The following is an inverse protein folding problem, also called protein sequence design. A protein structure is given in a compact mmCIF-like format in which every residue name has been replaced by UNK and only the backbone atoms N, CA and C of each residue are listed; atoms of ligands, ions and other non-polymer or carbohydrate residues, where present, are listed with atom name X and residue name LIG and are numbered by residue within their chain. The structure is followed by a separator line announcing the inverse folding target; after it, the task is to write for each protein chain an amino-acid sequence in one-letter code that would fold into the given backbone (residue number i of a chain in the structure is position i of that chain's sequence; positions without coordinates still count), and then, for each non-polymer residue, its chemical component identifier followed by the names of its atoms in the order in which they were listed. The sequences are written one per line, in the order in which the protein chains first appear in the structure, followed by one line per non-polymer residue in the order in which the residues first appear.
data_IF_033592777378
#
_entry.id   IF_033592777378
#
_cell.length_a   1.000
_cell.length_b   1.000
_cell.length_c   1.000
_cell.angle_alpha   90.00
_cell.angle_beta   90.00
_cell.angle_gamma   90.00
#
_symmetry.space_group_name_H-M   'P 1'
#
loop_
_entity.id
_entity.type
_entity.pdbx_description
1 polymer ?
#
# COMPACT_ATOMS: atom_id res chain seq x y z
N UNK A 1 -57.70 -20.83 -2.09
CA UNK A 1 -57.34 -19.36 -1.31
C UNK A 1 -57.30 -19.27 -3.11
N UNK A 2 -57.72 -18.14 -3.63
CA UNK A 2 -56.88 -16.99 -4.81
C UNK A 2 -56.03 -16.48 -4.40
N UNK A 3 -55.18 -15.88 -5.10
CA UNK A 3 -53.55 -15.29 -4.94
C UNK A 3 -53.84 -13.91 -5.44
N UNK A 4 -52.80 -13.20 -4.33
CA UNK A 4 -52.25 -11.81 -4.35
C UNK A 4 -50.92 -11.37 -5.26
N UNK A 5 -50.32 -11.98 -6.41
CA UNK A 5 -49.82 -10.54 -7.34
C UNK A 5 -49.66 -9.51 -6.43
N UNK A 6 -48.55 -8.39 -6.74
CA UNK A 6 -48.00 -8.44 -7.88
C UNK A 6 -47.07 -7.23 -7.06
N UNK A 7 -45.60 -6.83 -8.12
CA UNK A 7 -45.02 -5.71 -8.34
C UNK A 7 -43.29 -5.63 -8.41
N UNK A 8 -43.30 -5.97 -9.16
CA UNK A 8 -41.13 -5.51 -9.75
C UNK A 8 -41.73 -3.70 -9.38
N UNK A 9 -40.42 -3.27 -9.23
CA UNK A 9 -39.81 -1.70 -9.81
C UNK A 9 -38.73 -2.22 -9.38
N UNK A 10 -37.80 -2.04 -10.77
CA UNK A 10 -36.80 -1.37 -11.20
C UNK A 10 -36.86 -0.02 -11.47
N UNK A 11 -36.38 0.88 -11.14
CA UNK A 11 -36.14 2.29 -11.37
C UNK A 11 -35.05 2.61 -11.98
N UNK A 12 -34.49 2.72 -13.14
CA UNK A 12 -33.57 3.20 -14.46
C UNK A 12 -33.71 4.48 -14.37
N UNK A 13 -33.25 5.64 -13.82
CA UNK A 13 -33.25 6.49 -14.36
C UNK A 13 -31.85 7.46 -15.28
N UNK A 14 -31.74 7.48 -16.25
CA UNK A 14 -31.09 8.01 -17.10
C UNK A 14 -30.72 9.49 -16.70
N UNK A 15 -29.02 9.98 -16.98
CA UNK A 15 -28.50 10.86 -17.10
C UNK A 15 -28.09 11.00 -18.36
N UNK A 16 -28.53 11.74 -19.61
CA UNK A 16 -28.17 12.10 -20.69
C UNK A 16 -26.83 11.75 -21.29
N UNK A 17 -26.32 12.12 -22.13
CA UNK A 17 -24.96 12.25 -22.81
C UNK A 17 -25.02 13.96 -23.12
N UNK A 18 -24.28 14.66 -23.23
CA UNK A 18 -23.91 15.48 -24.12
C UNK A 18 -22.95 16.77 -24.02
N UNK A 19 -21.57 17.47 -23.25
CA UNK A 19 -20.76 18.02 -23.96
C UNK A 19 -19.51 18.04 -24.48
N UNK A 20 -19.53 17.89 -25.66
CA UNK A 20 -17.95 17.67 -26.56
C UNK A 20 -17.23 18.62 -25.75
N UNK A 21 -15.92 18.64 -25.14
CA UNK A 21 -14.89 19.08 -24.94
C UNK A 21 -13.83 18.50 -25.92
N UNK A 22 -13.17 18.70 -26.63
CA UNK A 22 -12.31 18.42 -27.91
C UNK A 22 -11.01 18.76 -27.52
N UNK A 23 -10.20 17.96 -27.00
CA UNK A 23 -8.75 18.27 -26.98
C UNK A 23 -8.02 17.05 -27.85
N UNK A 24 -7.41 17.37 -28.78
CA UNK A 24 -6.63 16.61 -30.15
C UNK A 24 -6.05 15.45 -29.64
N UNK A 25 -6.39 14.08 -29.94
CA UNK A 25 -5.47 13.06 -30.36
C UNK A 25 -4.31 13.16 -30.63
N UNK A 26 -3.23 13.90 -29.91
CA UNK A 26 -1.76 13.65 -29.74
C UNK A 26 -1.24 12.18 -29.70
N UNK A 27 -1.05 12.21 -31.46
CA UNK A 27 -0.44 11.22 -31.75
C UNK A 27 1.23 10.66 -31.01
N UNK A 28 1.19 10.46 -29.74
CA UNK A 28 2.41 9.92 -29.03
C UNK A 28 2.96 8.79 -29.96
N UNK A 29 3.80 9.09 -30.89
CA UNK A 29 5.06 8.23 -31.34
C UNK A 29 5.95 7.78 -30.26
N UNK A 30 6.31 6.84 -29.97
CA UNK A 30 7.08 6.47 -28.80
C UNK A 30 8.38 6.29 -29.56
N UNK A 31 9.37 7.69 -29.54
CA UNK A 31 10.49 7.50 -30.20
C UNK A 31 11.20 6.40 -29.36
N UNK A 32 11.13 5.13 -29.56
CA UNK A 32 12.23 4.13 -29.15
C UNK A 32 13.65 4.28 -29.38
N UNK A 33 14.41 4.85 -28.51
CA UNK A 33 15.75 4.87 -28.43
C UNK A 33 16.11 3.54 -28.15
N UNK A 34 16.52 2.85 -29.52
CA UNK A 34 16.69 1.64 -29.07
C UNK A 34 17.95 1.22 -28.77
N UNK A 35 18.02 1.07 -27.22
CA UNK A 35 19.07 0.38 -26.87
C UNK A 35 18.42 -1.35 -26.84
N UNK A 36 19.05 -2.07 -27.49
CA UNK A 36 19.00 -3.33 -27.74
C UNK A 36 19.62 -4.01 -26.46
N UNK A 37 18.76 -4.47 -25.65
CA UNK A 37 19.31 -5.60 -24.54
C UNK A 37 18.67 -6.71 -25.15
N UNK A 38 18.69 -6.97 -26.19
CA UNK A 38 18.17 -8.94 -27.00
C UNK A 38 19.43 -9.16 -26.66
N UNK A 39 20.52 -9.16 -26.05
CA UNK A 39 21.31 -10.73 -25.61
C UNK A 39 20.95 -11.09 -24.28
N UNK A 40 20.37 -12.47 -24.64
CA UNK A 40 20.24 -13.28 -23.58
C UNK A 40 21.33 -13.47 -22.60
N UNK A 41 21.83 -12.48 -21.90
CA UNK A 41 23.23 -12.80 -21.21
C UNK A 41 22.04 -13.78 -19.51
N UNK A 42 21.93 -14.65 -20.14
CA UNK A 42 21.92 -16.03 -19.32
C UNK A 42 23.20 -15.77 -18.26
N UNK A 43 22.95 -15.42 -17.33
CA UNK A 43 24.34 -15.59 -16.11
C UNK A 43 24.41 -16.78 -15.80
N UNK A 44 25.24 -18.15 -16.32
CA UNK A 44 25.76 -19.22 -15.77
C UNK A 44 26.08 -18.74 -14.40
N UNK A 45 24.81 -19.02 -13.38
CA UNK A 45 24.92 -19.12 -12.08
C UNK A 45 26.24 -20.27 -11.98
N UNK A 46 27.47 -19.95 -11.64
CA UNK A 46 28.34 -21.39 -11.62
C UNK A 46 28.11 -21.29 -10.31
N UNK A 47 27.75 -22.30 -9.64
CA UNK A 47 27.27 -22.83 -8.61
C UNK A 47 28.21 -23.52 -8.10
N UNK A 48 29.68 -22.63 -7.85
CA UNK A 48 30.76 -23.85 -7.12
C UNK A 48 30.28 -24.20 -5.90
N UNK A 49 30.22 -25.61 -5.83
CA UNK A 49 30.15 -25.94 -4.65
C UNK A 49 31.54 -26.77 -4.02
N UNK A 50 31.77 -25.33 -3.22
CA UNK A 50 32.72 -25.75 -2.95
C UNK A 50 32.26 -27.09 -1.39
N UNK A 51 32.94 -27.66 -0.72
CA UNK A 51 32.64 -28.39 0.03
C UNK A 51 32.85 -27.92 1.26
N UNK A 52 32.23 -27.05 1.49
CA UNK A 52 31.77 -26.38 3.04
C UNK A 52 31.59 -27.37 4.02
N UNK A 53 32.45 -27.33 4.94
CA UNK A 53 32.75 -28.70 5.72
C UNK A 53 31.17 -28.36 6.54
N UNK A 54 30.22 -29.52 6.11
CA UNK A 54 28.92 -29.30 6.57
C UNK A 54 28.68 -28.45 8.48
N UNK A 55 28.11 -27.68 8.53
CA UNK A 55 28.15 -27.05 9.70
C UNK A 55 27.67 -28.32 10.66
N UNK A 56 28.56 -28.06 11.91
CA UNK A 56 27.82 -29.05 12.68
C UNK A 56 26.22 -29.16 13.14
N UNK A 57 26.22 -30.07 12.84
CA UNK A 57 24.27 -30.16 12.48
C UNK A 57 23.51 -29.53 14.12
N UNK A 58 24.37 -29.81 15.27
CA UNK A 58 24.15 -29.27 16.32
C UNK A 58 24.48 -27.80 16.74
N UNK A 59 25.26 -27.10 15.90
CA UNK A 59 25.74 -25.56 15.66
C UNK A 59 24.74 -24.68 14.84
N UNK A 60 23.95 -25.51 14.17
CA UNK A 60 22.83 -24.95 12.94
C UNK A 60 21.86 -25.04 13.81
N UNK A 61 20.98 -26.10 14.57
CA UNK A 61 20.09 -26.26 15.47
C UNK A 61 19.87 -25.13 16.61
N UNK A 62 20.90 -24.86 17.03
CA UNK A 62 21.46 -24.14 17.98
C UNK A 62 21.09 -22.48 17.74
N UNK A 63 21.62 -22.03 16.32
CA UNK A 63 20.86 -21.19 15.67
C UNK A 63 20.00 -20.55 15.46
N UNK A 64 19.22 -21.36 14.94
CA UNK A 64 17.89 -21.29 14.82
C UNK A 64 16.92 -21.53 15.96
N UNK A 65 17.06 -22.12 16.79
CA UNK A 65 16.58 -22.15 18.14
C UNK A 65 16.72 -20.52 18.88
N UNK A 66 18.06 -20.02 18.87
CA UNK A 66 18.33 -18.45 19.27
C UNK A 66 17.28 -18.45 18.07
N UNK A 67 17.36 -17.36 16.77
CA UNK A 67 16.11 -16.65 16.32
C UNK A 67 14.93 -16.92 16.61
N UNK A 68 14.28 -18.58 16.61
CA UNK A 68 12.78 -18.83 17.04
C UNK A 68 12.14 -17.95 18.36
N UNK A 69 13.49 -18.03 19.78
CA UNK A 69 13.31 -17.33 20.59
C UNK A 69 13.56 -16.02 20.61
N UNK A 70 14.46 -15.37 19.88
CA UNK A 70 14.42 -13.97 19.61
C UNK A 70 12.84 -13.38 18.84
N UNK A 71 12.57 -14.19 17.62
CA UNK A 71 11.19 -13.96 17.04
C UNK A 71 10.01 -13.66 17.91
N UNK A 72 10.20 -14.32 18.81
CA UNK A 72 8.88 -15.14 19.99
C UNK A 72 8.95 -14.14 21.09
N UNK A 73 10.08 -13.63 21.68
CA UNK A 73 10.10 -12.36 22.53
C UNK A 73 9.97 -11.13 22.01
N UNK A 74 10.38 -11.09 20.71
CA UNK A 74 9.89 -9.39 19.98
C UNK A 74 8.76 -9.37 18.90
N UNK A 75 7.93 -10.28 19.20
CA UNK A 75 6.76 -10.65 18.03
C UNK A 75 5.72 -8.97 18.70
N UNK A 76 5.67 -8.50 19.65
CA UNK A 76 4.73 -7.54 19.91
C UNK A 76 5.20 -6.69 19.54
N UNK A 77 6.69 -6.39 19.68
CA UNK A 77 7.15 -5.09 19.11
C UNK A 77 7.85 -4.97 17.73
N UNK A 78 7.65 -6.25 16.68
CA UNK A 78 7.74 -5.80 15.61
C UNK A 78 6.10 -5.81 15.47
N UNK A 79 4.89 -6.42 15.46
CA UNK A 79 3.54 -6.15 15.17
C UNK A 79 3.30 -5.02 15.01
N UNK A 80 3.55 -4.46 16.42
CA UNK A 80 3.36 -2.83 16.61
C UNK A 80 4.25 -2.12 15.13
N UNK A 81 5.38 -2.54 15.42
CA UNK A 81 6.12 -1.23 14.56
C UNK A 81 5.71 -1.86 13.03
N UNK A 82 5.18 -2.68 12.75
CA UNK A 82 4.26 -2.95 11.59
C UNK A 82 2.67 -2.16 11.15
N UNK A 83 2.38 -2.37 12.40
CA UNK A 83 1.09 -1.69 12.16
C UNK A 83 1.18 -0.08 11.91
N UNK A 84 2.49 0.51 12.83
CA UNK A 84 2.44 1.85 12.82
C UNK A 84 3.18 2.56 11.85
N UNK A 85 4.13 1.60 11.16
CA UNK A 85 4.81 2.08 9.49
C UNK A 85 3.36 2.11 8.36
N UNK A 86 2.86 0.88 8.55
CA UNK A 86 1.36 0.42 7.64
C UNK A 86 0.11 2.05 7.93
N UNK A 87 0.12 2.53 8.93
CA UNK A 87 -1.00 3.23 8.89
C UNK A 87 -0.47 4.92 8.85
N UNK A 88 0.82 4.76 9.10
CA UNK A 88 1.60 5.88 8.39
C UNK A 88 1.88 6.17 6.98
N UNK A 89 2.30 5.30 6.29
CA UNK A 89 2.49 5.08 4.70
C UNK A 89 0.88 5.00 4.16
N UNK A 90 -0.24 4.57 4.93
CA UNK A 90 -1.56 4.22 3.99
C UNK A 90 -2.68 5.83 4.58
N UNK A 91 -2.07 6.57 5.43
CA UNK A 91 -3.26 7.38 5.82
C UNK A 91 -2.62 8.83 6.08
N UNK A 92 -1.37 8.55 5.47
CA UNK A 92 -0.89 10.38 5.73
C UNK A 92 -1.00 11.08 4.71
N UNK A 93 -0.98 10.56 3.61
CA UNK A 93 -1.71 11.31 2.27
C UNK A 93 -3.42 11.72 2.67
N UNK A 94 -4.24 10.92 3.22
CA UNK A 94 -5.32 11.23 3.20
C UNK A 94 -5.49 12.08 4.31
N UNK A 95 -4.64 12.10 5.38
CA UNK A 95 -4.86 13.26 6.50
C UNK A 95 -4.75 14.35 6.01
N UNK A 96 -3.07 14.05 5.39
CA UNK A 96 -2.60 15.43 4.74
C UNK A 96 -3.55 16.27 3.72
N UNK A 97 -4.57 15.73 3.05
CA UNK A 97 -5.66 16.13 1.99
C UNK A 97 -6.59 17.21 3.25
N UNK A 98 -6.80 16.71 4.39
CA UNK A 98 -8.02 16.86 5.51
C UNK A 98 -7.65 18.00 6.44
N UNK A 99 -5.98 18.12 6.08
CA UNK A 99 -5.07 19.21 6.95
C UNK A 99 -5.27 20.59 6.00
N UNK A 100 -5.28 20.51 4.76
CA UNK A 100 -5.93 21.71 4.19
C UNK A 100 -6.91 21.82 4.55
N UNK A 101 -7.80 21.41 4.89
CA UNK A 101 -9.15 22.08 4.76
C UNK A 101 -9.34 22.70 6.25
N UNK A 102 -8.76 22.06 6.90
CA UNK A 102 -8.88 22.20 8.52
C UNK A 102 -8.17 23.34 9.23
N UNK A 103 -7.12 23.50 8.46
CA UNK A 103 -5.61 24.20 9.46
C UNK A 103 -6.43 25.55 9.33
N UNK A 104 -6.85 26.22 8.18
CA UNK A 104 -7.25 27.60 8.38
C UNK A 104 -8.77 27.67 9.53
N UNK A 105 -9.34 26.98 10.04
CA UNK A 105 -10.66 26.62 10.77
C UNK A 105 -9.93 27.23 12.33
N UNK A 106 -10.62 28.06 12.95
CA UNK A 106 -10.47 28.28 14.75
C UNK A 106 -10.56 26.74 15.18
N UNK A 107 -9.44 26.78 15.95
CA UNK A 107 -9.41 25.93 17.16
C UNK A 107 -10.50 25.64 17.76
N UNK A 108 -11.40 26.39 18.26
CA UNK A 108 -12.77 26.12 18.85
C UNK A 108 -13.62 25.53 18.23
N UNK A 109 -13.50 25.60 16.95
CA UNK A 109 -14.89 24.88 16.00
C UNK A 109 -13.96 23.64 15.15
N UNK A 110 -12.66 23.15 15.60
CA UNK A 110 -12.34 21.54 15.02
C UNK A 110 -13.34 20.75 16.11
N UNK A 111 -13.63 19.67 15.08
CA UNK A 111 -14.05 18.52 15.86
C UNK A 111 -13.00 17.79 16.69
N UNK A 112 -13.50 16.60 17.43
CA UNK A 112 -12.56 15.67 18.07
C UNK A 112 -11.56 15.63 17.15
N UNK A 113 -12.42 14.55 16.03
CA UNK A 113 -11.41 13.69 15.21
C UNK A 113 -10.54 15.16 14.47
N UNK A 114 -11.34 15.91 14.08
CA UNK A 114 -9.59 17.15 13.51
C UNK A 114 -8.87 17.23 14.23
N UNK A 115 -8.95 17.14 15.58
CA UNK A 115 -7.83 17.63 16.67
C UNK A 115 -7.04 16.20 16.59
N UNK A 116 -7.11 15.29 16.65
CA UNK A 116 -6.84 13.99 16.54
C UNK A 116 -6.35 14.02 15.28
N UNK A 117 -6.36 14.32 14.22
CA UNK A 117 -5.83 14.32 12.54
C UNK A 117 -4.75 14.96 12.98
N UNK A 118 -4.63 15.91 13.20
CA UNK A 118 -3.75 17.12 13.27
C UNK A 118 -2.49 16.59 14.07
N UNK A 119 -2.90 16.20 15.14
CA UNK A 119 -1.94 15.79 15.88
C UNK A 119 -1.25 14.70 15.79
N UNK A 120 -2.19 13.45 14.90
CA UNK A 120 -1.48 12.26 14.21
C UNK A 120 -0.50 12.97 13.55
N UNK A 121 -0.69 13.78 12.78
CA UNK A 121 -0.22 14.01 11.17
C UNK A 121 1.46 14.82 11.74
N UNK A 122 1.20 16.19 13.03
CA UNK A 122 2.37 16.20 13.67
C UNK A 122 3.44 15.11 14.08
N UNK A 123 3.12 13.87 14.48
CA UNK A 123 4.05 12.94 14.84
C UNK A 123 4.12 12.41 13.76
N UNK A 124 3.85 12.10 12.85
CA UNK A 124 3.69 10.78 11.62
C UNK A 124 4.47 11.41 10.54
N UNK A 125 4.34 13.06 9.54
CA UNK A 125 4.82 13.67 8.83
C UNK A 125 5.84 14.00 8.62
N UNK A 126 7.29 13.74 9.34
CA UNK A 126 8.26 13.91 9.46
C UNK A 126 8.82 12.14 8.93
#
# INVERSE_FOLDING_TARGET
MLPKSLFNSTTNTNVSPSASSQLASSKFKPSINSVEFSRRIVLPLLISVAAVPLPDVESQKALIQEYLKRSKENKAKNDKERLDSYYKRNYQDYFGFIEGSVKDKDKDQLTESEKDILEWLRKNKE
#
